data_IF_685077898634
#
_entry.id   IF_685077898634
#
_cell.length_a   1.000
_cell.length_b   1.000
_cell.length_c   1.000
_cell.angle_alpha   90.00
_cell.angle_beta   90.00
_cell.angle_gamma   90.00
#
_symmetry.space_group_name_H-M   'P 1'
#
loop_
_entity.id
_entity.type
_entity.pdbx_description
1 polymer ?
#
# COMPACT_ATOMS: atom_id res chain seq x y z
N UNK A 1 96.28 94.32 49.68
CA UNK A 1 95.39 93.67 50.68
C UNK A 1 94.84 92.28 49.68
N UNK A 2 95.07 91.48 49.00
CA UNK A 2 95.25 89.84 49.88
C UNK A 2 94.36 88.97 50.21
N UNK A 3 93.10 89.69 49.64
CA UNK A 3 92.12 88.51 49.03
C UNK A 3 91.46 87.57 48.66
N UNK A 4 91.95 88.60 47.21
CA UNK A 4 92.16 86.92 45.86
C UNK A 4 93.00 86.45 45.76
N UNK A 5 94.55 86.07 46.52
CA UNK A 5 94.75 85.43 46.31
C UNK A 5 94.72 84.12 47.21
N UNK A 6 93.93 84.52 48.42
CA UNK A 6 93.66 83.50 49.54
C UNK A 6 92.20 82.76 49.35
N UNK A 7 91.79 82.96 48.09
CA UNK A 7 90.27 82.44 47.31
C UNK A 7 90.44 81.78 46.42
N UNK A 8 91.55 81.86 45.84
CA UNK A 8 92.06 81.11 44.75
C UNK A 8 93.23 80.29 44.81
N UNK A 9 93.84 79.95 46.31
CA UNK A 9 94.42 79.25 46.86
C UNK A 9 93.79 77.89 47.27
N UNK A 10 92.67 78.30 47.89
CA UNK A 10 91.97 77.20 48.26
C UNK A 10 91.07 76.32 47.68
N UNK A 11 90.46 77.37 46.54
CA UNK A 11 89.28 76.46 45.60
C UNK A 11 90.87 75.60 44.36
N UNK A 12 91.51 75.77 44.41
CA UNK A 12 93.03 75.15 43.78
C UNK A 12 93.36 74.06 44.63
N UNK A 13 93.35 74.00 46.14
CA UNK A 13 93.83 73.29 47.10
C UNK A 13 92.52 72.04 47.08
N UNK A 14 91.26 72.15 46.75
CA UNK A 14 90.57 71.75 47.00
C UNK A 14 89.94 70.54 45.43
N UNK A 15 90.31 71.74 44.68
CA UNK A 15 90.37 70.83 43.07
C UNK A 15 91.24 69.71 43.03
N UNK A 16 92.02 70.13 43.30
CA UNK A 16 93.59 68.92 43.49
C UNK A 16 93.45 68.02 44.22
N UNK A 17 92.53 68.34 45.98
CA UNK A 17 92.32 66.80 46.52
C UNK A 17 91.45 66.04 45.99
N UNK A 18 89.96 66.50 45.33
CA UNK A 18 88.80 65.75 44.44
C UNK A 18 89.63 65.35 43.00
N UNK A 19 90.94 65.85 42.05
CA UNK A 19 91.53 65.34 41.53
C UNK A 19 92.24 63.91 41.88
N UNK A 20 92.82 64.14 43.45
CA UNK A 20 93.81 63.22 43.93
C UNK A 20 92.85 62.15 43.91
N UNK A 21 91.61 62.29 44.69
CA UNK A 21 90.61 61.28 45.26
C UNK A 21 90.16 60.46 43.91
N UNK A 22 89.90 61.47 42.85
CA UNK A 22 89.39 60.60 41.73
C UNK A 22 90.42 59.58 41.08
N UNK A 23 91.58 60.67 40.77
CA UNK A 23 92.49 59.75 40.48
C UNK A 23 92.68 58.61 41.12
N UNK A 24 93.00 58.18 42.52
CA UNK A 24 92.83 57.15 43.46
C UNK A 24 91.79 56.09 42.83
N UNK A 25 90.47 56.82 42.88
CA UNK A 25 89.00 55.71 42.49
C UNK A 25 89.59 55.13 40.84
N UNK A 26 89.69 55.99 40.14
CA UNK A 26 90.09 55.41 38.63
C UNK A 26 91.17 54.75 39.07
N UNK A 27 92.04 54.67 39.83
CA UNK A 27 93.22 53.74 39.57
C UNK A 27 93.10 52.60 40.43
N UNK A 28 91.93 52.58 41.92
CA UNK A 28 91.57 51.04 41.84
C UNK A 28 90.88 50.49 40.94
N UNK A 29 90.21 50.83 40.19
CA UNK A 29 89.17 50.23 39.13
C UNK A 29 90.00 49.68 37.99
N UNK A 30 90.90 50.55 37.64
CA UNK A 30 91.86 50.00 36.78
C UNK A 30 92.64 48.49 37.39
N UNK A 31 93.00 48.65 38.71
CA UNK A 31 93.74 47.68 39.20
C UNK A 31 92.98 46.19 38.98
N UNK A 32 91.68 46.67 39.64
CA UNK A 32 90.71 45.67 39.53
C UNK A 32 90.04 45.08 38.02
N UNK A 33 90.07 45.54 37.63
CA UNK A 33 89.78 45.30 35.95
C UNK A 33 90.98 44.60 35.63
N UNK A 34 92.48 44.96 35.78
CA UNK A 34 93.64 44.39 35.34
C UNK A 34 93.68 42.96 36.19
N UNK A 35 93.33 42.92 37.57
CA UNK A 35 93.07 41.78 37.99
C UNK A 35 91.95 40.55 37.53
N UNK A 36 91.05 41.38 36.93
CA UNK A 36 89.71 40.25 36.37
C UNK A 36 90.61 39.84 34.81
N UNK A 37 91.27 40.77 34.32
CA UNK A 37 91.77 40.62 32.84
C UNK A 37 92.78 39.08 33.34
N UNK A 38 94.01 39.68 33.73
CA UNK A 38 94.73 38.50 33.91
C UNK A 38 93.93 37.43 34.72
N UNK A 39 93.14 37.48 35.45
CA UNK A 39 92.51 35.71 35.59
C UNK A 39 91.75 35.16 34.74
N UNK A 40 90.66 36.13 33.55
CA UNK A 40 89.84 35.71 32.81
C UNK A 40 91.49 34.98 31.63
N UNK A 41 92.06 35.75 31.38
CA UNK A 41 93.24 35.07 30.31
C UNK A 41 93.72 33.71 30.93
N UNK A 42 93.96 33.44 32.52
CA UNK A 42 94.45 32.43 32.63
C UNK A 42 93.93 31.35 32.20
N UNK A 43 92.34 31.66 32.40
CA UNK A 43 91.03 30.79 32.05
C UNK A 43 91.03 30.42 30.84
N UNK A 44 91.20 31.49 29.75
CA UNK A 44 91.21 31.01 28.37
C UNK A 44 92.68 30.71 28.28
N UNK A 45 93.60 30.36 28.57
CA UNK A 45 94.92 29.89 28.30
C UNK A 45 94.73 28.66 28.86
N UNK A 46 94.04 28.56 29.70
CA UNK A 46 93.63 26.79 30.28
C UNK A 46 92.86 26.12 29.16
N UNK A 47 91.94 26.48 29.00
CA UNK A 47 90.56 26.06 28.30
C UNK A 47 91.49 25.89 26.74
N UNK A 48 92.16 26.29 26.54
CA UNK A 48 93.08 26.86 24.73
C UNK A 48 94.23 25.47 24.81
N UNK A 49 95.27 25.14 26.16
CA UNK A 49 95.85 24.17 26.75
C UNK A 49 94.70 23.12 26.83
N UNK A 50 93.50 22.92 27.23
CA UNK A 50 93.01 21.10 27.68
C UNK A 50 93.04 20.91 25.85
N UNK A 51 92.68 21.62 25.23
CA UNK A 51 92.17 21.53 24.06
C UNK A 51 93.21 20.94 22.49
N UNK A 52 94.21 21.70 23.53
CA UNK A 52 96.13 22.05 22.68
C UNK A 52 95.20 23.00 21.07
N UNK A 53 95.31 23.97 21.30
CA UNK A 53 95.03 25.06 20.56
C UNK A 53 95.49 26.47 21.09
N UNK A 54 96.25 26.88 20.15
CA UNK A 54 96.83 28.37 20.36
C UNK A 54 96.53 29.74 19.97
N UNK A 55 95.22 29.36 19.60
CA UNK A 55 94.97 30.95 19.57
C UNK A 55 93.32 30.38 19.81
N UNK A 56 92.55 31.74 19.67
CA UNK A 56 91.20 31.61 19.92
C UNK A 56 90.38 31.58 19.14
N UNK A 57 91.20 31.19 17.48
CA UNK A 57 90.13 31.37 16.32
C UNK A 57 90.44 29.80 16.08
N UNK A 58 91.57 29.17 16.63
CA UNK A 58 91.82 27.27 16.61
C UNK A 58 90.72 26.88 17.36
N UNK A 59 90.23 27.77 18.90
CA UNK A 59 89.37 27.42 19.43
C UNK A 59 87.83 27.36 18.72
N UNK A 60 87.72 28.48 18.32
CA UNK A 60 86.12 28.17 18.11
C UNK A 60 86.12 27.28 16.43
N UNK A 61 87.18 27.32 15.57
CA UNK A 61 87.16 26.07 14.68
C UNK A 61 87.12 24.71 15.06
N UNK A 62 87.62 24.35 15.94
CA UNK A 62 87.41 22.79 16.62
C UNK A 62 85.91 23.14 17.54
N UNK A 63 85.27 23.97 17.79
CA UNK A 63 84.33 24.30 18.45
C UNK A 63 83.16 23.55 17.05
N UNK A 64 83.46 24.43 15.93
CA UNK A 64 82.67 24.35 14.74
C UNK A 64 82.63 23.03 13.95
N UNK A 65 84.30 22.29 14.28
CA UNK A 65 84.49 21.26 13.84
C UNK A 65 83.63 19.99 14.55
N UNK A 66 83.48 20.43 15.90
CA UNK A 66 82.81 19.21 16.85
C UNK A 66 80.95 19.53 17.11
N UNK A 67 80.36 21.00 16.61
CA UNK A 67 79.21 20.58 16.00
C UNK A 67 79.33 20.02 14.96
N UNK A 68 79.93 20.34 13.98
CA UNK A 68 79.69 19.73 12.96
C UNK A 68 80.01 17.91 12.81
N UNK A 69 80.28 17.32 13.62
CA UNK A 69 80.48 16.23 14.35
C UNK A 69 79.54 15.32 14.56
N UNK A 70 78.87 16.58 15.44
CA UNK A 70 78.03 16.13 16.53
C UNK A 70 76.60 15.94 15.61
N UNK A 71 76.03 16.99 15.12
CA UNK A 71 75.49 16.82 14.45
C UNK A 71 75.41 15.53 12.82
N UNK A 72 76.56 15.76 12.75
CA UNK A 72 76.89 14.23 11.47
C UNK A 72 76.46 12.89 12.23
N UNK A 73 76.71 12.81 12.98
CA UNK A 73 76.73 11.82 14.03
C UNK A 73 74.81 11.38 14.21
N UNK A 74 74.23 12.64 14.89
CA UNK A 74 72.70 12.23 15.16
C UNK A 74 72.34 12.12 13.69
N UNK A 75 72.36 12.28 12.35
CA UNK A 75 71.87 11.92 11.19
C UNK A 75 72.05 10.63 10.94
N UNK A 76 73.27 10.26 10.94
CA UNK A 76 73.74 8.55 11.09
C UNK A 76 73.39 7.87 11.75
N UNK A 77 72.46 8.19 12.96
CA UNK A 77 72.54 7.44 14.28
C UNK A 77 70.66 7.19 13.76
N UNK A 78 69.78 8.72 13.23
CA UNK A 78 68.61 8.63 12.81
C UNK A 78 68.03 7.85 11.34
N UNK A 79 69.46 7.81 10.22
CA UNK A 79 69.16 7.18 9.42
C UNK A 79 69.58 5.39 9.83
N UNK A 80 70.16 5.04 10.49
CA UNK A 80 70.05 3.64 10.60
C UNK A 80 68.78 3.66 11.47
N UNK A 81 68.57 3.81 12.05
CA UNK A 81 67.20 3.31 13.08
C UNK A 81 66.42 3.75 12.06
N UNK A 82 65.81 4.65 10.97
CA UNK A 82 64.56 4.37 9.93
C UNK A 82 64.80 3.32 8.99
N UNK A 83 66.56 2.54 8.73
CA UNK A 83 67.05 1.66 7.78
C UNK A 83 66.43 0.52 8.41
N UNK A 84 66.92 0.41 9.62
CA UNK A 84 66.21 -0.85 10.40
C UNK A 84 64.89 -1.17 10.61
N UNK A 85 64.50 0.09 10.91
CA UNK A 85 62.60 -0.05 11.19
C UNK A 85 61.97 -0.21 10.02
N UNK A 86 62.74 -0.31 8.30
CA UNK A 86 62.30 -0.76 7.21
C UNK A 86 62.82 -2.26 6.76
N UNK A 87 63.00 -2.77 7.77
CA UNK A 87 63.89 -4.36 7.48
C UNK A 87 65.00 -3.83 6.72
N UNK A 88 66.06 -3.02 6.53
CA UNK A 88 67.02 -2.80 5.69
C UNK A 88 67.84 -3.84 5.58
N UNK A 89 68.29 -4.82 5.38
CA UNK A 89 69.21 -6.00 6.23
C UNK A 89 70.54 -5.44 5.16
N UNK A 90 71.72 -6.28 5.81
CA UNK A 90 72.84 -6.30 5.25
C UNK A 90 72.72 -6.85 3.78
N UNK A 91 72.35 -8.29 3.63
CA UNK A 91 71.82 -8.82 2.30
C UNK A 91 71.36 -7.78 1.30
N UNK A 92 70.46 -6.95 2.02
CA UNK A 92 69.64 -6.20 0.71
C UNK A 92 70.61 -5.21 0.68
N UNK A 93 71.37 -4.23 1.32
CA UNK A 93 72.11 -3.11 1.07
C UNK A 93 73.54 -3.87 0.24
N UNK A 94 73.90 -4.84 0.40
CA UNK A 94 74.52 -5.90 -0.57
C UNK A 94 74.57 -5.98 -1.78
N UNK A 95 72.63 -6.83 -1.87
CA UNK A 95 72.33 -6.72 -3.52
C UNK A 95 71.58 -5.45 -4.39
N UNK A 96 71.77 -4.66 -3.43
CA UNK A 96 71.72 -2.77 -4.08
C UNK A 96 73.11 -2.44 -4.56
N UNK A 97 74.03 -2.36 -3.79
CA UNK A 97 75.09 -2.30 -4.24
C UNK A 97 75.54 -3.10 -5.17
N UNK A 98 75.36 -3.55 -6.04
CA UNK A 98 75.33 -4.56 -7.55
C UNK A 98 75.11 -3.75 -8.61
N UNK A 99 73.33 -2.70 -7.99
CA UNK A 99 72.58 -2.30 -8.79
C UNK A 99 73.21 -0.70 -9.01
N UNK A 100 73.49 -0.21 -10.43
CA UNK A 100 73.41 1.58 -10.79
C UNK A 100 71.93 2.08 -10.25
N UNK A 101 72.49 3.51 -9.87
CA UNK A 101 71.16 4.23 -9.11
C UNK A 101 70.09 4.51 -10.70
N UNK A 102 70.63 4.10 -12.06
CA UNK A 102 69.74 4.19 -13.13
C UNK A 102 68.40 3.35 -12.79
N UNK A 103 69.11 1.87 -12.20
CA UNK A 103 68.50 0.48 -12.49
C UNK A 103 67.65 0.64 -11.20
N UNK A 104 68.33 1.06 -9.95
CA UNK A 104 66.88 1.63 -8.93
C UNK A 104 65.48 2.33 -9.16
N UNK A 105 65.88 3.17 -10.10
CA UNK A 105 65.30 4.26 -10.69
C UNK A 105 64.02 3.48 -11.65
N UNK A 106 64.54 2.44 -12.41
CA UNK A 106 63.78 1.56 -13.36
C UNK A 106 62.99 0.84 -12.52
N UNK A 107 63.30 -0.02 -11.57
CA UNK A 107 62.92 -0.94 -10.64
C UNK A 107 61.84 0.12 -9.96
N UNK A 108 61.95 1.00 -8.97
CA UNK A 108 60.97 2.21 -8.26
C UNK A 108 59.61 2.44 -9.28
N UNK A 109 59.99 2.90 -10.50
CA UNK A 109 59.41 3.43 -11.62
C UNK A 109 58.18 2.14 -11.60
N UNK A 110 58.61 0.43 -12.00
CA UNK A 110 57.77 0.04 -12.65
C UNK A 110 57.15 -0.81 -11.46
N UNK A 111 57.61 -0.64 -10.04
CA UNK A 111 56.83 -1.11 -8.78
C UNK A 111 55.53 -0.07 -8.87
N UNK A 112 56.00 1.32 -8.76
CA UNK A 112 54.58 2.21 -8.98
C UNK A 112 53.78 1.80 -9.43
N UNK A 113 54.52 1.84 -10.60
CA UNK A 113 53.33 1.84 -12.00
C UNK A 113 52.53 0.30 -11.40
N UNK A 114 52.90 -0.96 -10.98
CA UNK A 114 52.39 -2.00 -10.39
C UNK A 114 51.08 -1.88 -9.21
N UNK A 115 51.83 -0.86 -8.22
CA UNK A 115 51.08 -0.51 -6.98
C UNK A 115 49.78 0.11 -8.06
N UNK A 116 50.07 1.15 -8.79
CA UNK A 116 48.53 1.78 -9.39
C UNK A 116 47.99 0.90 -9.92
N UNK A 117 48.09 -0.25 -11.02
CA UNK A 117 47.52 -1.35 -11.31
C UNK A 117 46.44 -1.91 -10.37
N UNK A 118 47.17 -2.59 -9.29
CA UNK A 118 46.71 -3.14 -8.21
C UNK A 118 45.47 -2.35 -7.82
N UNK A 119 45.66 -1.18 -7.04
CA UNK A 119 44.76 -0.11 -6.58
C UNK A 119 43.53 -0.10 -7.50
N UNK A 120 43.91 0.37 -8.92
CA UNK A 120 42.91 0.34 -9.81
C UNK A 120 42.09 -1.25 -9.87
N UNK A 121 42.50 -1.86 -9.92
CA UNK A 121 41.74 -3.14 -9.76
C UNK A 121 41.18 -3.92 -8.48
N UNK A 122 41.94 -3.21 -7.45
CA UNK A 122 41.02 -3.35 -6.15
C UNK A 122 40.06 -2.21 -6.10
N UNK A 123 39.96 -1.04 -6.56
CA UNK A 123 38.38 -0.34 -6.76
C UNK A 123 37.83 -0.54 -7.42
N UNK A 124 37.77 -1.56 -8.75
CA UNK A 124 37.01 -1.81 -9.54
C UNK A 124 36.64 -3.16 -8.86
N UNK A 125 37.27 -4.02 -8.09
CA UNK A 125 36.22 -5.42 -7.29
C UNK A 125 35.65 -4.66 -6.08
N UNK A 126 36.15 -3.93 -5.41
CA UNK A 126 36.03 -3.21 -4.60
C UNK A 126 33.99 -2.59 -4.80
N UNK A 127 33.79 -1.92 -6.30
CA UNK A 127 32.86 -1.60 -6.49
C UNK A 127 31.63 -2.90 -7.22
N UNK A 128 32.50 -3.63 -7.92
CA UNK A 128 31.58 -4.89 -8.45
C UNK A 128 30.98 -5.44 -6.65
N UNK A 129 31.89 -5.53 -5.47
CA UNK A 129 31.15 -6.01 -4.45
C UNK A 129 29.80 -5.42 -4.09
N UNK A 130 30.30 -3.78 -4.07
CA UNK A 130 29.26 -2.95 -3.56
C UNK A 130 27.54 -3.36 -4.44
N UNK A 131 27.74 -3.05 -5.43
CA UNK A 131 26.76 -3.70 -6.52
C UNK A 131 25.82 -5.01 -6.47
N UNK A 132 26.84 -6.04 -6.36
CA UNK A 132 26.79 -7.30 -6.14
C UNK A 132 25.59 -7.29 -4.66
N UNK A 133 26.51 -6.94 -3.57
CA UNK A 133 25.97 -7.18 -2.18
C UNK A 133 24.31 -6.35 -2.13
N UNK A 134 24.21 -4.72 -3.01
CA UNK A 134 23.02 -3.81 -3.12
C UNK A 134 21.80 -5.14 -4.07
N UNK A 135 22.31 -5.78 -4.97
CA UNK A 135 21.45 -6.65 -5.65
C UNK A 135 21.03 -7.63 -4.79
N UNK A 136 22.10 -8.38 -4.10
CA UNK A 136 21.48 -9.46 -3.04
C UNK A 136 20.25 -8.46 -2.13
N UNK A 137 20.65 -7.36 -1.43
CA UNK A 137 19.72 -6.46 -0.43
C UNK A 137 18.20 -6.80 -1.23
N UNK A 138 18.14 -5.92 -2.17
CA UNK A 138 17.19 -6.20 -3.02
C UNK A 138 16.48 -7.40 -3.43
N UNK A 139 16.82 -8.16 -3.81
CA UNK A 139 16.25 -9.74 -3.77
C UNK A 139 15.56 -10.35 -2.70
N UNK A 140 16.56 -10.13 -1.27
CA UNK A 140 16.14 -10.53 0.04
C UNK A 140 14.95 -10.06 0.99
N UNK A 141 15.08 -8.48 0.20
CA UNK A 141 13.14 -7.51 0.40
C UNK A 141 12.36 -7.43 -0.15
N UNK A 142 12.61 -7.93 -1.51
CA UNK A 142 11.53 -8.21 -2.27
C UNK A 142 10.24 -8.66 -1.92
N UNK A 143 9.27 -8.17 -1.85
CA UNK A 143 8.41 -9.41 -1.20
C UNK A 143 7.14 -9.10 -1.89
N UNK A 144 7.42 -8.59 -3.31
CA UNK A 144 6.17 -8.62 -4.21
C UNK A 144 5.33 -10.24 -4.84
N UNK A 145 6.23 -11.00 -4.97
CA UNK A 145 5.57 -12.03 -5.14
C UNK A 145 4.89 -12.67 -3.90
N UNK A 146 5.32 -12.53 -2.35
CA UNK A 146 4.34 -12.91 -1.24
C UNK A 146 2.82 -12.08 -1.55
N UNK A 147 3.22 -10.72 -1.78
CA UNK A 147 2.06 -9.66 -1.95
C UNK A 147 0.90 -10.73 -2.75
N UNK A 148 1.58 -10.57 -4.38
CA UNK A 148 0.95 -11.25 -5.03
C UNK A 148 0.12 -12.59 -5.07
N UNK A 149 1.05 -13.48 -4.17
CA UNK A 149 0.44 -14.94 -3.94
C UNK A 149 -0.66 -14.53 -2.66
N UNK A 150 -0.87 -13.37 -1.64
CA UNK A 150 -1.65 -13.07 -1.08
C UNK A 150 -2.86 -12.64 -1.69
N UNK A 151 -2.57 -11.86 -2.70
CA UNK A 151 -3.86 -11.17 -3.75
C UNK A 151 -4.38 -12.15 -4.15
N UNK A 152 -3.71 -13.34 -4.94
CA UNK A 152 -4.56 -14.11 -5.31
C UNK A 152 -5.15 -14.95 -4.66
N UNK A 153 -4.95 -15.98 -3.70
CA UNK A 153 -5.51 -16.26 -2.80
C UNK A 153 -6.43 -15.79 -2.37
N UNK A 154 -6.70 -14.35 -1.87
CA UNK A 154 -7.76 -13.55 -1.38
C UNK A 154 -9.00 -13.44 -2.44
N UNK A 155 -8.33 -13.57 -3.69
CA UNK A 155 -9.57 -13.03 -5.07
C UNK A 155 -9.81 -14.60 -4.89
N UNK A 156 -9.17 -15.21 -4.80
CA UNK A 156 -9.56 -16.94 -5.21
C UNK A 156 -10.34 -17.45 -4.07
N UNK A 157 -10.38 -17.19 -3.09
CA UNK A 157 -11.28 -17.52 -1.75
C UNK A 157 -12.59 -16.72 -2.31
N UNK A 158 -13.00 -14.99 -2.70
CA UNK A 158 -13.93 -14.15 -2.50
C UNK A 158 -14.71 -14.65 -4.41
N UNK A 159 -13.97 -15.26 -4.95
CA UNK A 159 -14.74 -16.22 -6.51
C UNK A 159 -15.47 -17.18 -6.02
N UNK A 160 -14.62 -18.16 -5.26
CA UNK A 160 -15.30 -19.30 -4.52
C UNK A 160 -16.53 -18.96 -4.00
N UNK A 161 -16.50 -18.54 -2.78
CA UNK A 161 -17.92 -17.78 -2.16
C UNK A 161 -19.01 -17.27 -3.40
N UNK A 162 -18.50 -16.41 -4.21
CA UNK A 162 -19.60 -15.76 -4.98
C UNK A 162 -20.04 -17.01 -5.86
N UNK A 163 -18.79 -17.85 -6.21
CA UNK A 163 -19.83 -19.12 -7.07
C UNK A 163 -20.70 -20.19 -6.32
N UNK A 164 -20.01 -20.09 -4.80
CA UNK A 164 -21.45 -20.68 -4.20
C UNK A 164 -23.11 -20.54 -3.64
N UNK A 165 -22.66 -19.11 -4.27
CA UNK A 165 -24.08 -18.23 -3.88
C UNK A 165 -24.93 -18.65 -4.96
N UNK A 166 -24.05 -18.04 -6.32
CA UNK A 166 -24.34 -18.55 -7.55
C UNK A 166 -25.15 -19.65 -8.00
N UNK A 167 -24.15 -20.80 -7.43
CA UNK A 167 -25.04 -22.18 -7.99
C UNK A 167 -25.87 -22.69 -6.82
N UNK A 168 -26.17 -22.06 -6.14
CA UNK A 168 -27.06 -21.69 -4.80
C UNK A 168 -28.72 -21.50 -5.82
N UNK A 169 -28.38 -20.27 -5.95
CA UNK A 169 -29.15 -19.27 -6.90
C UNK A 169 -29.76 -20.11 -7.96
N UNK A 170 -29.08 -20.51 -9.00
CA UNK A 170 -29.46 -20.93 -10.30
C UNK A 170 -29.95 -22.48 -9.95
N UNK A 171 -29.60 -23.04 -8.80
CA UNK A 171 -30.25 -24.15 -8.44
C UNK A 171 -31.68 -23.90 -8.25
N UNK A 172 -32.32 -22.52 -7.28
CA UNK A 172 -33.48 -22.55 -6.90
C UNK A 172 -34.50 -21.89 -8.12
N UNK A 173 -33.78 -21.34 -8.74
CA UNK A 173 -34.53 -21.41 -10.22
C UNK A 173 -34.68 -22.36 -11.28
N UNK A 174 -33.88 -23.36 -10.81
CA UNK A 174 -33.67 -24.63 -11.85
C UNK A 174 -34.94 -25.22 -11.10
N UNK A 175 -35.33 -25.06 -10.09
CA UNK A 175 -36.66 -25.62 -9.41
C UNK A 175 -37.80 -25.12 -9.23
N UNK A 176 -38.09 -23.44 -9.31
CA UNK A 176 -38.99 -22.75 -9.23
C UNK A 176 -39.33 -23.03 -10.92
N UNK A 177 -38.59 -22.91 -12.16
CA UNK A 177 -38.82 -23.03 -13.67
C UNK A 177 -39.30 -24.81 -13.68
N UNK A 178 -38.93 -25.63 -12.94
CA UNK A 178 -39.59 -27.14 -13.35
C UNK A 178 -40.68 -27.08 -12.36
N UNK A 179 -41.18 -26.53 -11.91
CA UNK A 179 -42.69 -26.18 -10.63
C UNK A 179 -42.98 -25.55 -11.52
N UNK A 180 -43.19 -24.56 -12.41
CA UNK A 180 -43.72 -23.92 -13.13
C UNK A 180 -44.61 -24.83 -14.07
N UNK A 181 -43.33 -25.31 -14.51
CA UNK A 181 -43.69 -26.52 -16.09
C UNK A 181 -44.75 -27.10 -15.65
N UNK A 182 -44.66 -27.76 -14.41
CA UNK A 182 -45.60 -29.40 -14.07
C UNK A 182 -46.75 -28.48 -13.75
N UNK A 183 -46.74 -26.92 -13.66
CA UNK A 183 -48.04 -26.73 -13.05
C UNK A 183 -48.71 -25.98 -14.72
N UNK A 184 -48.32 -25.75 -15.83
CA UNK A 184 -48.50 -26.05 -17.07
C UNK A 184 -48.51 -27.38 -17.79
N UNK A 185 -47.93 -28.30 -17.78
CA UNK A 185 -48.13 -29.44 -18.38
C UNK A 185 -49.26 -29.92 -17.98
N UNK A 186 -49.74 -30.43 -16.62
CA UNK A 186 -50.75 -31.30 -15.23
C UNK A 186 -51.68 -29.91 -15.78
N UNK A 187 -52.00 -29.12 -14.75
CA UNK A 187 -52.98 -28.65 -14.20
C UNK A 187 -53.91 -27.84 -15.43
N UNK A 188 -52.91 -26.52 -15.54
CA UNK A 188 -53.42 -26.17 -16.91
C UNK A 188 -54.73 -26.94 -18.28
N UNK A 189 -54.18 -27.91 -18.84
CA UNK A 189 -54.90 -28.69 -19.20
C UNK A 189 -55.94 -29.31 -18.86
N UNK A 190 -56.19 -29.59 -17.84
CA UNK A 190 -57.41 -29.91 -16.33
C UNK A 190 -58.52 -28.44 -16.84
N UNK A 191 -57.82 -27.40 -16.18
CA UNK A 191 -58.60 -26.26 -16.12
C UNK A 191 -59.08 -26.08 -17.43
N UNK A 192 -58.42 -26.34 -18.64
CA UNK A 192 -59.26 -25.96 -19.80
C UNK A 192 -60.06 -26.67 -20.32
N UNK A 193 -59.75 -28.10 -19.93
CA UNK A 193 -60.86 -29.24 -20.58
C UNK A 193 -62.39 -29.27 -19.41
N UNK A 194 -62.18 -28.34 -18.22
CA UNK A 194 -62.97 -27.97 -17.06
C UNK A 194 -63.87 -26.92 -17.85
N UNK A 195 -63.45 -25.75 -18.17
CA UNK A 195 -64.14 -24.27 -18.91
C UNK A 195 -64.25 -24.92 -20.19
N UNK A 196 -64.13 -25.96 -21.20
CA UNK A 196 -65.04 -26.29 -22.15
C UNK A 196 -66.44 -27.14 -21.93
N UNK A 197 -66.36 -27.62 -20.47
CA UNK A 197 -67.83 -28.41 -20.32
C UNK A 197 -69.09 -27.41 -19.89
N UNK A 198 -68.27 -26.20 -18.87
CA UNK A 198 -68.66 -25.41 -18.81
C UNK A 198 -69.60 -24.71 -19.48
N UNK A 199 -68.61 -23.90 -20.43
CA UNK A 199 -69.10 -23.33 -21.72
C UNK A 199 -69.91 -23.53 -22.28
N UNK A 200 -70.02 -24.97 -22.66
CA UNK A 200 -70.53 -26.10 -23.81
C UNK A 200 -72.13 -25.89 -22.66
N UNK A 201 -72.04 -26.04 -21.54
CA UNK A 201 -73.32 -26.42 -21.09
C UNK A 201 -73.98 -24.84 -21.18
N UNK A 202 -73.33 -23.53 -20.61
CA UNK A 202 -73.95 -22.82 -20.45
C UNK A 202 -74.17 -22.15 -21.75
N UNK A 203 -73.48 -22.56 -22.86
CA UNK A 203 -74.31 -21.91 -24.68
C UNK A 203 -75.25 -23.04 -25.60
N UNK A 204 -75.82 -23.60 -24.64
CA UNK A 204 -76.04 -25.05 -25.64
C UNK A 204 -75.29 -25.88 -26.47
N UNK A 205 -74.29 -26.15 -26.34
CA UNK A 205 -73.34 -26.49 -26.93
C UNK A 205 -72.50 -25.68 -28.11
N UNK A 206 -72.85 -24.36 -28.40
CA UNK A 206 -72.97 -23.18 -29.30
C UNK A 206 -70.88 -23.75 -29.61
N UNK A 207 -70.28 -23.24 -28.49
CA UNK A 207 -68.89 -23.05 -28.08
C UNK A 207 -68.55 -25.18 -27.53
N UNK A 208 -67.48 -25.57 -28.21
CA UNK A 208 -67.53 -26.76 -28.12
C UNK A 208 -65.62 -26.63 -27.72
N UNK A 209 -64.67 -26.09 -27.76
CA UNK A 209 -63.27 -26.00 -27.38
C UNK A 209 -62.71 -24.73 -27.24
N UNK A 210 -62.09 -24.39 -26.19
CA UNK A 210 -61.24 -23.83 -26.11
C UNK A 210 -59.52 -23.98 -26.07
N UNK A 211 -58.86 -23.49 -27.10
CA UNK A 211 -57.64 -23.34 -27.23
C UNK A 211 -56.82 -22.34 -26.30
N UNK A 212 -55.72 -22.41 -25.68
CA UNK A 212 -54.50 -21.52 -25.06
C UNK A 212 -53.33 -22.27 -25.57
N UNK A 213 -53.04 -21.04 -26.02
CA UNK A 213 -51.32 -21.03 -26.40
C UNK A 213 -50.65 -19.71 -25.55
N UNK A 214 -49.38 -19.92 -25.17
CA UNK A 214 -48.85 -19.28 -23.96
C UNK A 214 -49.21 -17.79 -23.75
N UNK A 215 -49.95 -16.70 -25.03
CA UNK A 215 -50.71 -15.17 -24.68
C UNK A 215 -51.48 -15.62 -25.93
N UNK A 216 -52.08 -16.15 -26.23
CA UNK A 216 -53.62 -16.33 -26.76
C UNK A 216 -54.34 -17.44 -25.90
N UNK A 217 -55.52 -17.13 -26.08
CA UNK A 217 -57.21 -18.13 -26.00
C UNK A 217 -57.79 -17.79 -27.64
N UNK A 218 -57.84 -18.55 -28.17
CA UNK A 218 -59.58 -18.48 -28.89
C UNK A 218 -60.29 -19.75 -28.56
N UNK A 219 -61.70 -19.52 -28.99
CA UNK A 219 -63.19 -20.73 -28.54
C UNK A 219 -63.37 -20.89 -29.88
N UNK A 220 -63.56 -22.55 -30.06
CA UNK A 220 -64.35 -23.09 -31.58
C UNK A 220 -65.69 -22.87 -31.30
N UNK A 221 -66.19 -22.50 -32.33
CA UNK A 221 -67.97 -22.60 -32.21
C UNK A 221 -68.27 -23.76 -32.87
N UNK A 222 -69.55 -24.16 -32.56
CA UNK A 222 -69.69 -26.06 -33.37
C UNK A 222 -70.05 -25.72 -34.82
N UNK A 223 -70.29 -24.98 -35.80
CA UNK A 223 -70.31 -24.79 -36.87
C UNK A 223 -68.58 -24.90 -37.77
N UNK A 224 -67.53 -25.01 -36.87
CA UNK A 224 -65.87 -25.30 -37.16
C UNK A 224 -64.72 -23.97 -36.69
N UNK A 225 -65.69 -22.40 -36.66
CA UNK A 225 -64.92 -21.56 -36.88
C UNK A 225 -64.41 -21.11 -35.50
N UNK A 226 -63.37 -20.24 -35.80
CA UNK A 226 -62.59 -20.08 -34.05
C UNK A 226 -62.89 -18.74 -33.96
N UNK A 227 -63.20 -18.48 -33.04
CA UNK A 227 -62.98 -16.66 -32.56
C UNK A 227 -61.89 -16.46 -31.76
N UNK A 228 -61.57 -15.05 -31.86
CA UNK A 228 -60.51 -14.28 -30.28
C UNK A 228 -62.03 -13.88 -29.55
N UNK A 229 -61.64 -13.81 -28.28
CA UNK A 229 -62.26 -13.03 -27.08
C UNK A 229 -62.92 -11.83 -27.81
N UNK A 230 -62.29 -11.22 -28.17
CA UNK A 230 -62.47 -9.54 -28.83
C UNK A 230 -63.89 -9.61 -30.06
N UNK A 231 -63.67 -10.67 -30.68
CA UNK A 231 -64.50 -11.03 -31.43
C UNK A 231 -65.99 -11.51 -30.70
N UNK A 232 -66.22 -12.32 -29.65
CA UNK A 232 -67.30 -12.77 -29.25
C UNK A 232 -68.41 -11.53 -28.67
N UNK A 233 -69.45 -11.78 -28.90
CA UNK A 233 -70.68 -10.85 -27.89
C UNK A 233 -70.11 -10.56 -26.54
N UNK A 234 -70.90 -9.55 -26.06
CA UNK A 234 -70.04 -9.05 -24.38
C UNK A 234 -70.53 -10.31 -23.80
N UNK A 235 -71.85 -10.54 -23.65
CA UNK A 235 -72.31 -11.76 -22.79
C UNK A 235 -71.97 -13.08 -23.08
N UNK A 236 -70.80 -13.56 -24.10
CA UNK A 236 -70.29 -14.78 -24.38
C UNK A 236 -68.71 -14.79 -24.08
N UNK A 237 -68.29 -13.33 -23.73
CA UNK A 237 -66.60 -12.98 -23.25
C UNK A 237 -66.88 -13.31 -21.73
N UNK A 238 -68.19 -12.49 -21.14
CA UNK A 238 -68.55 -12.68 -20.17
C UNK A 238 -68.39 -14.48 -19.55
N UNK A 239 -69.35 -15.06 -20.23
CA UNK A 239 -69.45 -15.95 -20.15
C UNK A 239 -67.93 -17.21 -20.12
N UNK A 240 -67.03 -16.82 -21.31
CA UNK A 240 -65.77 -17.47 -21.18
C UNK A 240 -64.89 -17.17 -19.76
N UNK A 241 -65.63 -15.65 -19.61
CA UNK A 241 -64.90 -15.51 -18.10
C UNK A 241 -65.13 -16.19 -17.04
N UNK A 242 -66.00 -16.43 -17.12
CA UNK A 242 -66.89 -17.26 -15.63
C UNK A 242 -66.49 -18.98 -15.81
N UNK A 243 -66.37 -19.33 -17.06
CA UNK A 243 -65.97 -20.61 -17.07
C UNK A 243 -64.59 -21.11 -16.87
N UNK A 244 -63.50 -20.21 -17.25
CA UNK A 244 -62.35 -19.93 -16.72
C UNK A 244 -62.00 -19.22 -15.42
N UNK A 245 -62.78 -19.09 -14.48
CA UNK A 245 -62.65 -18.92 -13.20
C UNK A 245 -62.91 -20.20 -12.49
N UNK A 246 -64.34 -20.37 -13.24
CA UNK A 246 -65.12 -21.94 -12.41
C UNK A 246 -64.64 -22.83 -12.51
N UNK A 247 -63.78 -23.39 -13.71
CA UNK A 247 -63.05 -24.66 -13.55
C UNK A 247 -61.58 -24.65 -12.84
N UNK A 248 -61.47 -23.12 -12.84
CA UNK A 248 -59.94 -23.11 -12.18
C UNK A 248 -60.41 -23.54 -10.50
N UNK A 249 -61.45 -22.83 -9.84
CA UNK A 249 -62.11 -23.29 -8.56
C UNK A 249 -61.76 -24.62 -8.66
N UNK A 250 -62.80 -25.20 -9.78
CA UNK A 250 -62.81 -26.87 -9.81
C UNK A 250 -61.61 -27.75 -9.29
N UNK A 251 -60.67 -27.42 -9.98
CA UNK A 251 -59.38 -28.17 -10.23
C UNK A 251 -58.77 -28.02 -9.33
N UNK A 252 -58.43 -26.21 -8.35
CA UNK A 252 -57.91 -26.13 -6.75
C UNK A 252 -58.55 -26.71 -5.85
N UNK A 253 -60.02 -26.99 -5.74
CA UNK A 253 -60.54 -27.58 -4.58
C UNK A 253 -60.12 -28.13 -3.71
N UNK A 254 -59.17 -29.27 -4.51
CA UNK A 254 -58.66 -30.55 -3.33
C UNK A 254 -57.93 -29.58 -2.59
N UNK A 255 -57.44 -28.76 -2.73
CA UNK A 255 -56.01 -27.97 -2.15
C UNK A 255 -56.55 -27.07 -1.26
N UNK A 256 -57.93 -26.46 -2.04
CA UNK A 256 -58.30 -24.82 -1.30
C UNK A 256 -59.69 -24.95 -1.37
N UNK A 257 -60.65 -25.80 -0.59
CA UNK A 257 -61.68 -25.81 -0.46
C UNK A 257 -62.45 -24.63 0.19
N UNK A 258 -62.44 -23.20 -0.62
CA UNK A 258 -62.95 -22.07 -0.41
C UNK A 258 -64.36 -22.05 -0.85
N UNK A 259 -65.37 -21.09 -0.05
CA UNK A 259 -66.25 -20.53 -0.59
C UNK A 259 -66.37 -20.44 -1.77
N UNK A 260 -67.28 -19.81 -2.50
CA UNK A 260 -67.69 -19.15 -4.22
C UNK A 260 -68.36 -18.02 -4.07
N UNK A 261 -68.18 -16.93 -3.81
CA UNK A 261 -68.47 -15.64 -3.84
C UNK A 261 -68.58 -14.89 -5.25
N UNK A 262 -70.15 -14.62 -5.54
CA UNK A 262 -70.34 -13.67 -6.35
C UNK A 262 -70.70 -12.56 -6.34
N UNK A 263 -70.37 -11.72 -6.91
CA UNK A 263 -70.86 -10.41 -6.61
C UNK A 263 -71.21 -9.28 -7.67
N UNK A 264 -72.77 -9.58 -8.08
CA UNK A 264 -73.39 -8.78 -9.95
C UNK A 264 -72.61 -9.22 -10.62
N UNK A 265 -72.29 -10.40 -11.04
CA UNK A 265 -71.08 -10.81 -11.86
C UNK A 265 -72.23 -11.34 -13.14
N UNK A 266 -73.52 -10.97 -13.47
CA UNK A 266 -74.21 -11.51 -14.82
C UNK A 266 -75.56 -10.39 -15.29
N UNK A 267 -75.00 -9.28 -14.76
CA UNK A 267 -75.84 -7.85 -15.87
C UNK A 267 -75.66 -7.94 -16.65
N UNK A 268 -74.93 -8.38 -17.57
CA UNK A 268 -74.73 -8.45 -19.35
C UNK A 268 -75.55 -9.55 -20.08
N UNK A 269 -76.33 -10.36 -18.77
CA UNK A 269 -76.98 -12.01 -19.47
C UNK A 269 -78.00 -11.70 -19.67
N UNK A 270 -78.88 -12.35 -20.53
CA UNK A 270 -80.36 -12.32 -21.14
C UNK A 270 -80.90 -13.44 -20.43
N UNK A 271 -82.49 -13.36 -19.87
CA UNK A 271 -82.91 -14.12 -18.96
C UNK A 271 -82.44 -15.88 -18.84
N UNK A 272 -82.16 -16.28 -19.73
CA UNK A 272 -81.87 -17.63 -20.52
C UNK A 272 -81.15 -18.04 -19.91
N UNK A 273 -79.92 -17.10 -20.45
CA UNK A 273 -78.06 -17.27 -19.97
C UNK A 273 -78.16 -16.99 -18.48
N UNK A 274 -79.05 -16.04 -17.55
CA UNK A 274 -78.96 -16.14 -16.66
C UNK A 274 -79.76 -17.21 -16.19
N UNK A 275 -80.77 -18.17 -16.14
CA UNK A 275 -81.34 -18.88 -15.81
C UNK A 275 -80.49 -20.35 -15.90
N UNK A 276 -79.78 -20.10 -16.86
CA UNK A 276 -78.57 -21.47 -16.79
C UNK A 276 -77.51 -21.51 -16.32
N UNK A 277 -76.99 -20.08 -15.78
CA UNK A 277 -75.76 -20.28 -14.73
C UNK A 277 -76.17 -20.23 -13.40
N UNK A 278 -77.51 -19.65 -12.88
CA UNK A 278 -78.08 -20.00 -11.73
C UNK A 278 -77.95 -21.07 -11.75
N UNK A 279 -78.70 -21.98 -12.57
CA UNK A 279 -78.80 -23.54 -12.06
C UNK A 279 -77.65 -24.39 -12.55
N UNK A 280 -76.71 -23.86 -13.04
CA UNK A 280 -75.29 -24.51 -12.74
C UNK A 280 -74.39 -23.98 -11.42
N UNK A 281 -74.61 -22.84 -11.27
CA UNK A 281 -74.50 -22.52 -9.72
C UNK A 281 -75.21 -23.54 -8.59
N UNK A 282 -76.18 -23.55 -8.33
CA UNK A 282 -77.27 -24.86 -7.74
C UNK A 282 -76.27 -25.92 -7.95
N UNK A 283 -76.10 -26.33 -8.81
CA UNK A 283 -75.18 -27.56 -8.95
C UNK A 283 -74.07 -27.52 -8.84
N UNK A 284 -73.55 -26.75 -8.50
CA UNK A 284 -72.48 -26.45 -7.37
C UNK A 284 -71.91 -26.60 -6.07
N UNK A 285 -73.38 -26.24 -5.48
CA UNK A 285 -73.65 -26.06 -4.43
C UNK A 285 -73.60 -27.41 -3.28
N UNK A 286 -73.86 -28.51 -4.12
CA UNK A 286 -73.59 -30.01 -3.67
C UNK A 286 -72.24 -30.24 -3.13
N UNK A 287 -71.28 -29.02 -3.88
CA UNK A 287 -69.64 -29.26 -3.43
C UNK A 287 -69.02 -28.18 -3.23
N UNK A 288 -69.64 -27.08 -3.29
CA UNK A 288 -69.27 -25.56 -2.77
C UNK A 288 -70.42 -25.12 -2.01
N UNK A 289 -69.71 -24.33 -0.89
CA UNK A 289 -70.81 -22.87 -0.32
C UNK A 289 -70.61 -21.88 -1.72
N UNK A 290 -71.85 -21.61 -2.32
CA UNK A 290 -72.11 -20.57 -3.23
C UNK A 290 -72.97 -19.23 -2.56
N UNK A 291 -72.44 -18.33 -2.31
CA UNK A 291 -72.73 -17.20 -2.10
C UNK A 291 -73.00 -16.24 -3.10
N UNK A 292 -74.69 -16.03 -3.54
CA UNK A 292 -74.43 -15.17 -4.96
C UNK A 292 -74.92 -13.47 -4.25
N UNK A 293 -74.67 -12.59 -4.39
CA UNK A 293 -75.04 -10.99 -4.54
C UNK A 293 -75.34 -10.42 -5.52
N UNK A 294 -77.11 -9.42 -6.17
CA UNK A 294 -77.27 -9.26 -6.80
C UNK A 294 -78.70 -8.35 -6.43
N UNK A 295 -78.56 -6.98 -7.25
CA UNK A 295 -79.59 -6.10 -7.26
C UNK A 295 -80.84 -6.14 -7.65
N UNK A 296 -80.99 -7.70 -8.75
CA UNK A 296 -81.75 -8.18 -9.63
C UNK A 296 -82.54 -9.27 -8.67
N UNK A 297 -84.09 -8.71 -8.67
CA UNK A 297 -84.92 -9.47 -8.60
C UNK A 297 -85.21 -10.71 -9.11
N UNK A 298 -84.70 -11.96 -9.29
CA UNK A 298 -85.20 -12.81 -10.25
C UNK A 298 -86.10 -14.04 -9.35
N UNK A 299 -87.01 -14.77 -10.41
CA UNK A 299 -87.97 -15.58 -9.86
C UNK A 299 -87.07 -17.26 -10.07
N UNK A 300 -85.90 -17.26 -10.15
CA UNK A 300 -85.40 -18.48 -10.67
C UNK A 300 -84.56 -19.47 -9.24
N UNK A 301 -84.25 -18.92 -8.71
CA UNK A 301 -83.77 -18.94 -7.39
C UNK A 301 -85.30 -19.18 -6.04
N UNK A 302 -85.66 -19.97 -5.65
CA UNK A 302 -86.53 -20.60 -4.43
C UNK A 302 -86.29 -19.54 -3.63
N UNK A 303 -87.12 -19.18 -3.05
CA UNK A 303 -87.31 -17.87 -1.98
C UNK A 303 -86.80 -17.92 -0.51
N UNK A 304 -86.87 -19.57 -0.28
CA UNK A 304 -86.48 -20.25 1.31
C UNK A 304 -84.61 -19.98 0.88
N UNK A 305 -84.06 -20.01 -0.11
CA UNK A 305 -83.00 -19.45 -0.39
C UNK A 305 -82.23 -18.12 -0.52
N UNK A 306 -83.02 -17.31 -0.30
CA UNK A 306 -82.92 -15.84 -0.80
C UNK A 306 -83.07 -15.09 0.38
N UNK A 307 -81.82 -14.11 0.87
CA UNK A 307 -81.87 -13.34 1.94
C UNK A 307 -82.16 -11.89 1.50
N UNK A 308 -83.10 -10.88 1.86
CA UNK A 308 -83.11 -9.88 0.88
C UNK A 308 -82.64 -8.69 1.89
N UNK A 309 -81.52 -7.93 1.63
CA UNK A 309 -80.50 -7.22 2.88
C UNK A 309 -81.30 -5.69 2.76
N UNK A 310 -81.91 -5.37 3.84
CA UNK A 310 -82.07 -4.00 3.74
C UNK A 310 -81.17 -2.94 4.56
N UNK A 311 -81.12 -1.78 3.68
CA UNK A 311 -80.03 -0.90 4.55
C UNK A 311 -81.28 -0.51 5.81
N UNK A 312 -79.75 -0.52 6.69
CA UNK A 312 -80.09 0.27 7.98
C UNK A 312 -80.20 1.51 7.65
N UNK A 313 -81.50 2.22 7.88
CA UNK A 313 -81.70 3.75 7.93
C UNK A 313 -81.02 4.22 8.92
N UNK A 314 -80.04 4.84 9.11
CA UNK A 314 -79.15 5.74 9.71
C UNK A 314 -80.18 6.34 10.27
N UNK A 315 -80.69 6.79 11.61
CA UNK A 315 -81.43 7.43 12.16
C UNK A 315 -81.38 9.15 11.91
N UNK A 316 -81.91 9.36 11.05
CA UNK A 316 -82.11 11.00 10.61
C UNK A 316 -81.50 11.77 11.96
N UNK A 317 -80.55 12.67 11.67
CA UNK A 317 -80.41 13.66 12.27
C UNK A 317 -81.52 14.85 12.28
N UNK A 318 -82.25 14.87 13.37
CA UNK A 318 -82.43 16.24 14.10
C UNK A 318 -83.57 15.61 15.24
#
# INVERSE_FOLDING_TARGET
MCNNGLKSAEDTNEKWRINAENTKLVTNELNHLNAQLEENNKEITALFDFINVGTEEDFYQHHEDYQTYTSNLSRFNDLTKYLENQNYSYELSSSLSEKTTAQLEEEDHLLATQVDEYNEQYLEMQAQVSDLSAQINHMETDTTLANLRHEYHSLKNQLNDIAKDWASLSYLQSLVDEHIKQIKDKRLPQVINEAVEILKYLTDGRYTMINYNEDSITVKHVNGQLYDPVELSQSTKELLYVALRISLIKVLRPYYPFPLIVDDAFVHFDKKRTEKMLNYLRSLSEHYQVLYFTCVKDNIVPSKEVITLNKIEEGGKR
#
